data_IF_479114077587
#
_entry.id   IF_479114077587
#
_cell.length_a   1.000
_cell.length_b   1.000
_cell.length_c   1.000
_cell.angle_alpha   90.00
_cell.angle_beta   90.00
_cell.angle_gamma   90.00
#
_symmetry.space_group_name_H-M   'P 1'
#
loop_
_entity.id
_entity.type
_entity.pdbx_description
1 polymer ?
#
# COMPACT_ATOMS: atom_id res chain seq x y z
N UNK A 1 -7.43 1.97 20.89
CA UNK A 1 -7.50 0.85 19.69
C UNK A 1 -5.79 -0.18 19.81
N UNK A 2 -5.57 -1.30 19.69
CA UNK A 2 -4.87 -1.94 19.91
C UNK A 2 -4.24 -2.70 18.92
N UNK A 3 -3.32 -3.16 18.64
CA UNK A 3 -3.11 -3.99 17.19
C UNK A 3 -1.68 -5.09 18.75
N UNK A 4 -2.27 -6.55 18.07
CA UNK A 4 -1.69 -7.46 18.75
C UNK A 4 -0.21 -8.29 17.59
N UNK A 5 0.69 -8.71 18.02
CA UNK A 5 1.51 -9.56 17.38
C UNK A 5 1.24 -10.78 17.03
N UNK A 6 2.31 -11.51 16.44
CA UNK A 6 1.66 -13.03 15.74
C UNK A 6 1.94 -13.70 17.41
N UNK A 7 2.37 -13.40 18.20
CA UNK A 7 2.50 -13.58 19.79
C UNK A 7 0.88 -13.30 20.41
N UNK A 8 0.05 -12.49 20.52
CA UNK A 8 -0.67 -11.93 21.08
C UNK A 8 -0.35 -11.15 21.83
N UNK A 9 0.45 -10.52 22.14
CA UNK A 9 0.78 -9.39 22.88
C UNK A 9 0.56 -8.23 22.14
N UNK A 10 -0.51 -7.66 23.34
CA UNK A 10 -0.71 -5.93 22.43
C UNK A 10 0.22 -5.04 22.57
N UNK A 11 -0.28 -3.78 21.69
CA UNK A 11 0.53 -3.06 21.93
C UNK A 11 -0.58 -1.53 21.31
N UNK A 12 -0.53 -0.39 21.99
CA UNK A 12 -1.34 1.00 21.18
C UNK A 12 -0.87 0.82 20.25
N UNK A 13 -1.78 1.14 18.49
CA UNK A 13 -1.65 1.09 17.66
C UNK A 13 -1.47 2.70 17.65
N UNK A 14 -1.42 3.14 18.32
CA UNK A 14 -0.68 4.77 18.07
C UNK A 14 0.48 4.67 18.09
N UNK A 15 1.17 4.14 18.53
CA UNK A 15 2.71 4.11 18.88
C UNK A 15 3.39 3.11 18.10
N UNK A 16 2.42 1.57 17.32
CA UNK A 16 2.96 1.21 16.14
C UNK A 16 3.00 1.64 15.37
N UNK A 17 2.01 2.84 14.68
CA UNK A 17 2.28 3.53 13.65
C UNK A 17 3.36 5.10 13.45
N UNK A 18 3.03 6.01 14.74
CA UNK A 18 4.75 6.42 15.74
C UNK A 18 5.36 6.14 15.27
N UNK A 19 5.99 5.14 15.82
CA UNK A 19 7.41 4.74 15.63
C UNK A 19 7.45 4.24 14.08
N UNK A 20 6.70 3.54 13.46
CA UNK A 20 6.98 3.18 11.91
C UNK A 20 6.99 4.41 10.71
N UNK A 21 6.44 5.43 10.94
CA UNK A 21 6.61 6.51 10.54
C UNK A 21 8.13 7.02 10.78
N UNK A 22 8.28 7.19 12.00
CA UNK A 22 10.01 7.76 12.15
C UNK A 22 10.75 6.70 11.78
N UNK A 23 10.23 5.42 11.95
CA UNK A 23 11.91 4.46 11.41
C UNK A 23 11.84 5.01 9.88
N UNK A 24 10.95 4.90 9.22
CA UNK A 24 10.70 5.36 7.58
C UNK A 24 11.84 6.88 7.30
N UNK A 25 11.61 7.68 8.12
CA UNK A 25 11.98 8.82 8.46
C UNK A 25 13.39 8.96 8.33
N UNK A 26 13.59 8.24 9.25
CA UNK A 26 14.98 8.02 10.09
C UNK A 26 16.23 7.19 8.95
N UNK A 27 15.80 6.22 8.51
CA UNK A 27 16.26 5.36 7.63
C UNK A 27 16.24 5.90 6.08
N UNK A 28 15.25 6.80 5.42
CA UNK A 28 15.62 7.65 4.59
C UNK A 28 16.74 8.57 4.95
N UNK A 29 16.62 9.79 5.79
CA UNK A 29 17.82 10.94 6.63
C UNK A 29 19.05 10.02 6.32
N UNK A 30 19.21 8.64 7.15
CA UNK A 30 20.35 8.17 6.79
C UNK A 30 20.85 7.52 5.67
N UNK A 31 19.85 7.44 4.54
CA UNK A 31 20.72 7.27 3.01
C UNK A 31 21.15 8.11 2.81
N UNK A 32 20.42 9.22 2.87
CA UNK A 32 21.26 10.39 1.79
C UNK A 32 22.40 11.15 2.80
N UNK A 33 22.57 10.64 3.87
CA UNK A 33 23.80 11.24 4.71
C UNK A 33 24.75 10.34 3.78
N UNK A 34 24.61 8.97 3.81
CA UNK A 34 25.44 7.97 3.63
C UNK A 34 25.95 8.14 1.82
N UNK A 35 24.74 8.80 1.33
CA UNK A 35 25.00 9.05 0.13
C UNK A 35 25.52 10.63 -0.24
N UNK A 36 25.93 11.03 0.12
CA UNK A 36 26.20 12.47 0.76
C UNK A 36 25.94 13.48 -0.08
N UNK A 37 24.26 13.44 0.10
CA UNK A 37 23.64 14.29 -0.97
C UNK A 37 23.51 15.90 -0.82
N UNK A 38 24.19 16.23 0.68
CA UNK A 38 23.89 17.36 1.57
C UNK A 38 22.43 18.35 1.90
N UNK A 39 21.45 17.23 1.77
CA UNK A 39 19.56 17.45 1.82
C UNK A 39 19.70 17.63 3.56
N UNK A 40 19.37 18.68 3.93
CA UNK A 40 19.23 18.79 5.11
C UNK A 40 17.37 18.46 5.31
N UNK A 41 17.25 17.85 7.01
CA UNK A 41 16.11 17.29 7.54
C UNK A 41 14.74 18.45 6.87
N UNK A 42 15.53 19.43 7.08
CA UNK A 42 14.13 21.03 6.99
C UNK A 42 13.99 20.99 5.57
N UNK A 43 14.53 20.86 4.68
CA UNK A 43 14.36 20.99 3.39
C UNK A 43 13.72 20.19 2.40
N UNK A 44 12.92 18.63 3.22
CA UNK A 44 12.10 17.39 3.28
C UNK A 44 10.73 18.24 3.39
N UNK A 45 9.37 18.38 2.57
CA UNK A 45 8.42 18.12 2.91
C UNK A 45 7.79 16.60 3.20
N UNK A 46 7.51 16.17 3.97
CA UNK A 46 7.25 14.71 4.26
C UNK A 46 5.25 14.54 3.88
N UNK A 47 5.02 13.86 3.11
CA UNK A 47 3.65 13.43 2.68
C UNK A 47 3.46 11.81 2.61
N UNK A 48 2.40 11.28 3.51
CA UNK A 48 2.13 10.56 3.90
C UNK A 48 0.51 9.96 3.25
N UNK A 49 0.81 9.41 2.08
CA UNK A 49 -0.48 8.91 1.12
C UNK A 49 -1.83 7.79 2.44
N UNK A 50 -2.41 7.68 1.97
CA UNK A 50 -3.67 6.91 2.39
C UNK A 50 -4.78 6.63 1.61
N UNK A 51 -5.26 5.32 2.11
CA UNK A 51 -6.74 5.03 1.12
C UNK A 51 -7.48 5.79 1.31
N UNK A 52 -8.49 6.00 0.00
CA UNK A 52 -9.28 6.81 0.16
C UNK A 52 -11.07 6.50 0.47
N UNK A 53 -11.22 5.40 0.44
CA UNK A 53 -11.97 4.89 1.40
C UNK A 53 -12.08 4.46 2.95
N UNK A 54 -10.80 5.00 3.40
CA UNK A 54 -10.92 5.34 4.75
C UNK A 54 -12.18 6.21 5.05
N UNK A 55 -12.40 5.87 6.61
CA UNK A 55 -13.13 6.89 7.17
C UNK A 55 -12.39 8.29 7.46
N UNK A 56 -13.07 9.32 7.86
CA UNK A 56 -12.19 10.58 8.36
C UNK A 56 -11.13 9.92 9.48
N UNK A 57 -12.15 9.20 10.88
CA UNK A 57 -12.07 8.61 11.87
C UNK A 57 -10.06 8.21 11.87
N UNK A 58 -10.28 6.94 10.54
CA UNK A 58 -9.26 6.81 10.30
C UNK A 58 -7.80 7.69 9.63
N UNK A 59 -8.01 8.41 8.81
CA UNK A 59 -7.16 9.39 8.12
C UNK A 59 -7.10 10.16 9.30
N UNK A 60 -7.72 10.92 10.32
CA UNK A 60 -7.42 11.95 11.21
C UNK A 60 -6.38 10.92 12.38
N UNK A 61 -6.29 10.02 12.52
CA UNK A 61 -5.70 8.67 13.38
C UNK A 61 -4.32 8.66 12.57
N UNK A 62 -4.21 8.48 11.66
CA UNK A 62 -2.97 8.86 10.98
C UNK A 62 -2.04 9.81 10.77
N UNK A 63 -3.34 11.25 10.63
CA UNK A 63 -2.77 12.20 10.93
C UNK A 63 -1.87 12.69 12.21
N UNK A 64 -2.57 12.07 13.39
CA UNK A 64 -1.88 11.97 14.71
C UNK A 64 -0.96 11.30 14.54
N UNK A 65 -0.86 10.05 14.21
CA UNK A 65 0.53 9.74 14.44
C UNK A 65 1.56 10.15 13.65
N UNK A 66 1.30 10.68 12.81
CA UNK A 66 2.05 11.65 11.38
C UNK A 66 2.51 12.74 12.63
N UNK A 67 1.81 13.40 13.06
CA UNK A 67 2.43 14.83 14.01
C UNK A 67 3.76 15.28 14.34
N UNK A 68 3.77 13.81 15.38
CA UNK A 68 5.39 14.25 15.45
C UNK A 68 6.48 14.68 14.42
N UNK A 69 6.32 13.98 13.28
CA UNK A 69 7.27 13.92 12.16
C UNK A 69 7.52 14.92 11.35
N UNK A 70 6.10 16.03 11.13
CA UNK A 70 5.65 17.15 10.54
C UNK A 70 5.26 16.49 9.45
N UNK A 71 4.16 16.20 8.69
CA UNK A 71 3.53 15.47 7.72
C UNK A 71 2.37 15.73 6.82
N UNK A 72 2.27 15.90 5.90
CA UNK A 72 0.80 16.22 4.94
C UNK A 72 0.13 15.13 4.63
N UNK A 73 -0.89 14.66 4.65
CA UNK A 73 -1.78 13.68 3.93
C UNK A 73 -2.11 14.00 2.70
N UNK A 74 -2.10 12.82 1.95
CA UNK A 74 -2.42 13.02 0.73
C UNK A 74 -3.29 11.57 0.25
N UNK A 75 -4.02 11.76 -0.57
CA UNK A 75 -5.00 10.23 -1.08
C UNK A 75 -4.22 9.63 -1.73
N UNK A 76 -3.84 7.96 -1.66
CA UNK A 76 -3.28 7.16 -2.69
C UNK A 76 -3.78 7.50 -4.05
N UNK A 77 -5.20 7.82 -4.59
CA UNK A 77 -5.48 7.21 -5.92
C UNK A 77 -5.01 8.68 -6.51
N UNK A 78 -4.93 9.83 -5.37
CA UNK A 78 -4.63 11.34 -6.09
C UNK A 78 -3.13 11.68 -6.26
N UNK A 79 -2.14 10.91 -5.41
CA UNK A 79 -0.95 10.52 -5.71
C UNK A 79 -0.40 9.73 -6.99
N UNK A 80 -1.04 8.88 -7.08
CA UNK A 80 -0.72 7.78 -8.09
C UNK A 80 -1.65 9.01 -9.85
N UNK A 81 -2.20 9.19 -9.40
CA UNK A 81 -2.94 10.04 -10.70
C UNK A 81 -1.81 11.21 -11.48
N UNK A 82 -1.43 11.79 -10.01
CA UNK A 82 -0.32 13.05 -10.21
C UNK A 82 0.65 12.37 -11.12
N UNK A 83 1.08 11.18 -10.39
CA UNK A 83 2.32 10.56 -11.16
C UNK A 83 2.06 10.14 -12.37
N UNK A 84 1.16 9.89 -12.57
CA UNK A 84 0.63 8.77 -14.02
C UNK A 84 0.36 10.42 -15.19
N UNK A 85 0.25 11.77 -14.55
CA UNK A 85 0.17 12.60 -15.84
C UNK A 85 1.47 12.94 -15.97
N UNK A 86 2.72 12.62 -15.43
CA UNK A 86 3.98 13.21 -15.61
C UNK A 86 4.68 11.44 -16.03
N UNK A 87 4.36 10.92 -15.95
CA UNK A 87 4.47 9.62 -16.88
C UNK A 87 5.20 10.17 -18.42
N UNK A 88 6.16 9.99 -19.09
CA UNK A 88 6.67 10.18 -20.46
C UNK A 88 5.83 9.16 -21.46
N UNK A 89 4.99 9.25 -22.37
CA UNK A 89 4.66 8.96 -23.10
C UNK A 89 4.84 7.33 -23.62
N UNK A 90 6.24 7.49 -23.89
CA UNK A 90 6.80 6.57 -24.31
C UNK A 90 7.00 4.91 -23.36
N UNK A 91 6.84 5.05 -21.75
CA UNK A 91 6.73 3.77 -21.08
C UNK A 91 5.41 3.17 -21.12
N UNK A 92 4.21 3.90 -21.71
CA UNK A 92 2.98 3.14 -21.53
C UNK A 92 2.77 2.27 -23.42
N UNK A 93 3.76 2.26 -23.81
CA UNK A 93 4.17 1.43 -25.71
C UNK A 93 3.03 0.02 -25.15
N UNK A 94 2.02 -0.02 -25.50
CA UNK A 94 1.24 -1.27 -25.66
C UNK A 94 0.22 -0.70 -26.71
N UNK A 95 0.03 0.27 -27.19
CA UNK A 95 -1.54 0.70 -27.75
C UNK A 95 -0.63 2.04 -28.46
N UNK A 96 -0.78 2.35 -29.71
CA UNK A 96 -0.15 3.45 -30.38
C UNK A 96 -1.06 4.77 -29.97
N UNK A 97 -1.73 4.74 -28.64
CA UNK A 97 -2.03 5.97 -28.34
C UNK A 97 -1.42 6.17 -27.30
N UNK A 98 -0.28 7.27 -27.17
CA UNK A 98 0.12 7.43 -25.77
C UNK A 98 -1.28 7.74 -24.25
N UNK A 99 -0.43 7.35 -23.26
CA UNK A 99 -1.43 7.57 -21.80
C UNK A 99 -1.99 9.17 -21.91
N UNK A 100 -3.32 9.20 -22.75
CA UNK A 100 -3.86 10.72 -22.50
C UNK A 100 -4.29 11.00 -21.32
N UNK A 101 -3.87 10.98 -19.97
CA UNK A 101 -4.39 11.56 -19.14
C UNK A 101 -4.09 13.01 -18.73
N UNK A 102 -2.97 13.53 -19.88
CA UNK A 102 -2.88 15.08 -19.44
C UNK A 102 -3.62 15.79 -20.20
N UNK A 103 -4.46 15.57 -20.89
CA UNK A 103 -5.30 16.19 -21.46
C UNK A 103 -7.35 16.70 -20.56
N UNK A 104 -7.05 17.81 -20.24
CA UNK A 104 -7.96 18.33 -19.81
C UNK A 104 -9.11 17.87 -20.33
N UNK A 105 -10.38 17.33 -19.74
CA UNK A 105 -11.55 16.32 -19.78
C UNK A 105 -10.94 15.11 -19.80
N UNK A 106 -9.90 14.64 -19.71
CA UNK A 106 -9.72 13.10 -19.93
C UNK A 106 -10.37 12.92 -18.56
N UNK A 107 -10.99 11.40 -18.57
CA UNK A 107 -11.91 10.62 -17.51
C UNK A 107 -11.18 9.71 -17.35
N UNK A 108 -10.61 9.10 -15.95
CA UNK A 108 -10.13 7.76 -15.94
C UNK A 108 -10.35 7.27 -14.50
N UNK A 109 -9.43 5.74 -14.63
CA UNK A 109 -10.16 5.26 -13.17
C UNK A 109 -8.49 5.13 -12.68
N UNK A 110 -8.42 4.96 -11.66
CA UNK A 110 -7.19 4.72 -10.43
C UNK A 110 -7.86 3.41 -9.66
N UNK A 111 -6.96 2.17 -10.28
CA UNK A 111 -7.85 0.91 -9.04
C UNK A 111 -5.93 0.86 -8.25
N UNK A 112 -6.30 1.26 -7.55
CA UNK A 112 -5.14 0.55 -6.65
C UNK A 112 -5.87 -0.77 -5.98
N UNK A 113 -4.53 -1.80 -6.27
CA UNK A 113 -4.63 -2.93 -5.72
C UNK A 113 -3.46 -3.76 -4.69
N UNK A 114 -3.53 -2.70 -3.58
CA UNK A 114 -2.70 -2.73 -2.53
C UNK A 114 -2.95 -4.28 -1.65
N UNK A 115 -1.93 -4.75 -0.52
CA UNK A 115 -1.82 -5.70 0.29
C UNK A 115 -3.09 -5.52 1.30
N UNK A 116 -3.37 -4.64 1.65
CA UNK A 116 -5.02 -5.02 2.65
C UNK A 116 -6.25 -4.32 1.93
N UNK A 117 -6.26 -2.98 1.10
CA UNK A 117 -7.68 -3.08 0.20
C UNK A 117 -7.04 -2.86 -1.07
N UNK A 118 -8.80 -3.16 -1.48
CA UNK A 118 -8.62 -2.87 -3.16
C UNK A 118 -9.44 -1.54 -3.37
N UNK A 119 -9.09 -0.69 -4.18
CA UNK A 119 -10.15 0.64 -4.19
C UNK A 119 -9.86 1.66 -5.57
N UNK A 120 -10.65 1.76 -5.54
CA UNK A 120 -11.22 2.12 -7.26
C UNK A 120 -11.77 3.41 -6.99
N UNK A 121 -11.14 4.68 -7.59
CA UNK A 121 -11.78 6.35 -7.85
C UNK A 121 -11.57 6.46 -9.66
N UNK A 122 -12.59 7.57 -9.34
CA UNK A 122 -12.67 7.85 -10.89
C UNK A 122 -12.29 9.67 -11.16
N UNK A 123 -11.14 9.83 -11.77
CA UNK A 123 -11.02 10.96 -11.87
C UNK A 123 -11.10 11.45 -13.28
N UNK A 124 -11.33 12.66 -13.23
CA UNK A 124 -11.79 14.07 -13.91
C UNK A 124 -10.09 15.01 -14.28
N UNK A 125 -9.20 14.69 -15.58
CA UNK A 125 -8.05 15.79 -15.36
C UNK A 125 -8.99 17.24 -15.60
N UNK A 126 -8.66 18.12 -15.20
CA UNK A 126 -8.81 19.79 -15.05
C UNK A 126 -7.71 20.65 -15.32
N UNK A 127 -8.09 21.70 -15.93
CA UNK A 127 -7.19 23.04 -15.97
C UNK A 127 -6.61 23.40 -14.63
N UNK A 128 -5.32 23.44 -14.49
CA UNK A 128 -4.39 24.08 -13.61
C UNK A 128 -3.70 23.17 -12.70
N UNK A 129 -3.71 21.82 -13.11
CA UNK A 129 -3.01 20.80 -12.43
C UNK A 129 -3.22 20.00 -11.24
N UNK A 130 -5.24 20.32 -11.77
CA UNK A 130 -5.81 19.94 -10.79
C UNK A 130 -6.97 18.54 -11.08
N UNK A 131 -7.52 18.00 -10.16
CA UNK A 131 -8.07 16.60 -10.70
C UNK A 131 -9.27 17.08 -9.83
N UNK A 132 -10.34 16.42 -10.56
CA UNK A 132 -11.77 16.17 -9.90
C UNK A 132 -12.16 15.10 -9.86
N UNK A 133 -12.88 14.13 -8.74
CA UNK A 133 -13.68 13.05 -8.54
C UNK A 133 -14.58 13.14 -8.62
N UNK A 134 -15.15 11.94 -9.80
CA UNK A 134 -16.19 12.08 -10.20
C UNK A 134 -17.38 11.12 -9.42
N UNK A 135 -17.08 10.71 -8.82
CA UNK A 135 -18.05 9.53 -7.90
C UNK A 135 -17.27 9.30 -6.54
N UNK A 136 -17.74 8.98 -5.36
CA UNK A 136 -16.75 8.45 -4.07
C UNK A 136 -16.33 7.07 -4.45
N UNK A 137 -15.30 7.24 -4.09
CA UNK A 137 -14.16 5.85 -3.91
C UNK A 137 -14.70 4.61 -3.51
N UNK A 138 -14.70 3.79 -4.11
CA UNK A 138 -15.31 2.37 -3.51
C UNK A 138 -13.95 1.30 -3.03
N UNK A 139 -14.39 0.52 -2.63
CA UNK A 139 -13.18 -0.52 -2.67
C UNK A 139 -13.74 -1.59 -1.30
N UNK A 140 -12.42 -2.11 -0.94
CA UNK A 140 -12.74 -3.15 0.77
C UNK A 140 -11.49 -3.74 0.70
N UNK A 141 -11.94 -4.40 1.86
CA UNK A 141 -10.99 -5.43 2.76
C UNK A 141 -10.31 -6.57 1.65
N UNK A 142 -9.91 -6.54 0.21
CA UNK A 142 -9.88 -7.68 -0.64
C UNK A 142 -8.64 -7.50 -0.82
N UNK A 143 -7.56 -6.67 -0.95
CA UNK A 143 -5.94 -6.92 -1.05
C UNK A 143 -5.46 -7.88 -1.29
N UNK A 144 -3.92 -8.06 -1.32
CA UNK A 144 -3.47 -9.07 -1.35
C UNK A 144 -3.34 -10.00 -0.17
N UNK A 145 -3.62 -9.55 1.05
CA UNK A 145 -3.28 -10.22 2.45
C UNK A 145 -5.06 -11.31 2.32
N UNK A 146 -5.53 -10.82 2.05
CA UNK A 146 -7.22 -11.67 1.90
C UNK A 146 -6.29 -13.21 0.37
N UNK A 147 -5.59 -12.88 -0.02
CA UNK A 147 -5.32 -14.45 -0.98
C UNK A 147 -4.05 -15.23 -0.16
N UNK A 148 -3.30 -14.03 0.90
CA UNK A 148 -2.96 -15.00 2.14
C UNK A 148 -3.29 -15.95 2.95
N UNK A 149 -4.36 -15.14 3.45
CA UNK A 149 -5.35 -15.90 4.72
C UNK A 149 -5.72 -17.15 3.57
N UNK A 150 -6.61 -17.45 2.35
CA UNK A 150 -7.02 -18.60 1.88
C UNK A 150 -6.17 -19.54 1.89
N UNK A 151 -4.56 -18.61 1.11
CA UNK A 151 -3.79 -19.87 1.26
C UNK A 151 -3.46 -20.93 2.38
N UNK A 152 -3.48 -19.57 3.55
CA UNK A 152 -2.84 -20.10 4.89
C UNK A 152 -4.30 -21.02 5.08
N UNK A 153 -4.84 -20.89 5.02
CA UNK A 153 -6.49 -21.66 5.61
C UNK A 153 -6.57 -22.82 4.41
N UNK A 154 -5.61 -23.01 3.43
CA UNK A 154 -5.39 -24.33 2.64
C UNK A 154 -4.48 -25.14 3.26
N UNK A 155 -3.55 -24.33 3.79
CA UNK A 155 -2.47 -25.27 4.31
C UNK A 155 -3.28 -25.67 6.02
N UNK A 156 -3.82 -24.90 6.59
CA UNK A 156 -4.63 -25.21 7.71
C UNK A 156 -5.13 -26.46 7.77
N UNK A 157 -5.99 -27.21 6.08
CA UNK A 157 -6.72 -28.30 6.33
C UNK A 157 -6.15 -28.98 5.51
N UNK A 158 -4.65 -28.83 4.88
CA UNK A 158 -3.95 -30.21 4.69
C UNK A 158 -3.22 -30.56 5.69
N UNK A 159 -2.59 -29.41 6.78
CA UNK A 159 -1.68 -29.90 8.21
C UNK A 159 -2.29 -30.24 9.27
N UNK A 160 -3.52 -29.69 9.09
CA UNK A 160 -4.54 -29.41 10.50
C UNK A 160 -4.35 -28.20 11.34
N UNK A 161 -5.46 -28.11 11.60
CA UNK A 161 -5.01 -27.01 12.76
C UNK A 161 -4.41 -26.94 13.78
N UNK A 162 -4.04 -27.89 14.58
CA UNK A 162 -3.00 -28.48 15.74
C UNK A 162 -1.81 -28.09 15.55
N UNK A 163 -0.81 -28.27 14.17
CA UNK A 163 0.47 -28.59 13.29
C UNK A 163 0.68 -27.00 13.24
N UNK A 164 -0.16 -26.10 12.40
CA UNK A 164 -0.28 -24.55 12.60
C UNK A 164 0.00 -24.12 13.63
N UNK A 165 -1.06 -24.03 14.77
CA UNK A 165 -0.91 -23.76 16.23
C UNK A 165 0.61 -23.96 16.91
N UNK A 166 0.93 -25.24 16.80
CA UNK A 166 2.14 -25.30 17.31
C UNK A 166 3.60 -24.92 16.61
N UNK A 167 3.24 -24.50 15.24
CA UNK A 167 4.23 -24.37 14.84
C UNK A 167 3.98 -22.58 14.86
N UNK A 168 3.10 -21.59 14.72
CA UNK A 168 3.08 -20.71 15.35
C UNK A 168 3.57 -20.22 17.04
N UNK A 169 3.35 -21.32 17.68
CA UNK A 169 3.78 -20.67 18.95
C UNK A 169 5.45 -21.14 19.69
N UNK A 170 5.92 -22.48 19.17
CA UNK A 170 6.60 -23.42 19.28
C UNK A 170 8.13 -22.88 18.69
N UNK A 171 7.76 -22.32 17.46
CA UNK A 171 8.53 -22.20 16.32
C UNK A 171 8.05 -21.05 15.43
N UNK A 172 7.84 -19.68 15.88
CA UNK A 172 7.66 -18.36 15.16
C UNK A 172 8.05 -17.89 14.07
N UNK A 173 9.71 -18.23 14.49
CA UNK A 173 10.13 -18.02 12.90
C UNK A 173 10.07 -18.96 11.79
N UNK A 174 9.91 -20.20 11.85
CA UNK A 174 9.84 -20.77 11.13
C UNK A 174 8.50 -20.63 10.56
N UNK A 175 7.40 -20.20 10.93
CA UNK A 175 5.88 -19.64 10.50
C UNK A 175 6.42 -18.39 9.69
N UNK A 176 7.01 -17.37 10.08
CA UNK A 176 7.31 -16.61 9.79
C UNK A 176 8.16 -16.22 8.00
N UNK A 177 8.73 -17.37 8.26
CA UNK A 177 9.39 -17.76 7.12
C UNK A 177 8.97 -18.70 5.95
N UNK A 178 7.94 -19.48 6.56
CA UNK A 178 6.68 -19.65 5.84
C UNK A 178 5.68 -18.91 4.78
N UNK A 179 5.50 -17.70 5.78
CA UNK A 179 4.16 -16.52 5.62
C UNK A 179 5.61 -15.75 4.05
N UNK A 180 6.77 -15.30 4.05
CA UNK A 180 7.62 -15.27 3.42
C UNK A 180 8.03 -15.44 1.98
N UNK A 181 7.89 -17.05 2.28
CA UNK A 181 8.61 -17.61 1.21
C UNK A 181 7.31 -18.17 0.37
N UNK A 182 6.02 -17.85 0.72
CA UNK A 182 4.46 -17.83 0.08
C UNK A 182 4.29 -16.31 -0.50
N UNK A 183 4.73 -15.46 0.28
CA UNK A 183 4.88 -13.98 -0.37
C UNK A 183 5.59 -13.85 -1.29
N UNK A 184 6.58 -14.41 -1.60
CA UNK A 184 7.94 -14.80 -2.30
C UNK A 184 7.04 -15.27 -3.64
N UNK A 185 6.71 -16.90 -3.44
CA UNK A 185 6.39 -17.34 -4.71
C UNK A 185 5.02 -17.39 -5.27
N UNK A 186 3.68 -16.48 -4.37
CA UNK A 186 2.17 -15.80 -4.65
C UNK A 186 3.05 -14.17 -5.86
N UNK A 187 4.14 -13.73 -6.10
CA UNK A 187 4.98 -12.59 -7.21
C UNK A 187 5.39 -13.42 -8.05
N UNK A 188 5.50 -14.41 -8.07
CA UNK A 188 5.77 -15.09 -9.14
C UNK A 188 4.72 -15.94 -10.16
N UNK A 189 3.47 -16.24 -9.98
CA UNK A 189 2.26 -16.71 -10.07
C UNK A 189 2.03 -15.89 -11.54
N UNK A 190 2.04 -15.95 -12.69
CA UNK A 190 1.51 -15.28 -13.76
C UNK A 190 0.46 -15.99 -14.14
N UNK A 191 -0.52 -15.44 -15.12
CA UNK A 191 -1.70 -16.23 -15.37
C UNK A 191 -1.07 -17.07 -16.88
N UNK A 192 -0.97 -18.41 -16.62
CA UNK A 192 -1.06 -19.65 -17.13
C UNK A 192 -2.33 -18.71 -18.81
N UNK A 193 -1.54 -19.14 -20.17
CA UNK A 193 -2.68 -18.77 -21.12
C UNK A 193 -3.90 -19.90 -20.98
N UNK A 194 -4.50 -19.60 -20.96
CA UNK A 194 -5.97 -20.53 -21.24
C UNK A 194 -5.95 -21.57 -21.65
N UNK A 195 -6.19 -22.68 -21.17
CA UNK A 195 -6.66 -23.78 -21.73
C UNK A 195 -7.43 -23.50 -22.38
N UNK A 196 -7.39 -23.84 -23.84
CA UNK A 196 -8.19 -23.85 -24.86
C UNK A 196 -9.06 -25.32 -24.85
N UNK A 197 -10.06 -24.29 -24.40
CA UNK A 197 -12.06 -25.18 -24.28
C UNK A 197 -12.16 -25.77 -25.51
#
# INVERSE_FOLDING_TARGET
>A
MVVEDITGKPLPAMDVFTHSIEALKNHLMSALETQGTGVLPNEIQWVLTVPAIWSDNAKEFMRESAKRNILLISLEPEAASIYCQYLPTEKLSGSGTGFAMSEVGTKYMVADLGGGTADVTVHEKVDGNRLKELCRASGGSCGGTAVDAEYFQMFTNILGKRIIQSLKQEKPEAYLDLQRTFETVKRTVTSSKSGKS
#
